data_IF_546183354966
#
_entry.id   IF_546183354966
#
_cell.length_a   1.000
_cell.length_b   1.000
_cell.length_c   1.000
_cell.angle_alpha   90.00
_cell.angle_beta   90.00
_cell.angle_gamma   90.00
#
_symmetry.space_group_name_H-M   'P 1'
#
loop_
_entity.id
_entity.type
_entity.pdbx_description
1 polymer ?
#
# COMPACT_ATOMS: atom_id res chain seq x y z
N UNK A 1 28.56 -39.04 29.04
CA UNK A 1 27.60 -37.87 29.12
C UNK A 1 27.29 -37.95 27.41
N UNK A 2 26.23 -37.55 26.82
CA UNK A 2 26.02 -37.63 25.04
C UNK A 2 26.26 -35.55 25.27
N UNK A 3 26.79 -35.19 24.30
CA UNK A 3 26.73 -33.90 24.07
C UNK A 3 25.35 -33.88 22.89
N UNK A 4 24.23 -33.29 23.31
CA UNK A 4 23.19 -32.78 22.78
C UNK A 4 23.74 -31.49 21.96
N UNK A 5 23.65 -32.19 20.41
CA UNK A 5 23.65 -31.44 19.58
C UNK A 5 22.69 -30.63 19.21
N UNK A 6 22.35 -29.24 19.61
CA UNK A 6 21.11 -28.48 19.17
C UNK A 6 20.70 -28.59 18.10
N UNK A 7 19.08 -28.87 17.32
CA UNK A 7 18.88 -28.68 16.16
C UNK A 7 19.13 -27.38 15.51
N UNK A 8 20.08 -27.25 14.33
CA UNK A 8 20.33 -25.82 13.78
C UNK A 8 19.45 -25.53 13.15
N UNK A 9 18.68 -24.22 13.81
CA UNK A 9 17.18 -23.66 13.44
C UNK A 9 17.10 -23.50 11.70
N UNK A 10 16.30 -24.61 10.82
CA UNK A 10 16.44 -24.13 9.60
C UNK A 10 15.95 -22.61 9.47
N UNK A 11 16.62 -22.63 8.27
CA UNK A 11 16.35 -20.88 8.00
C UNK A 11 15.00 -20.76 7.38
N UNK A 12 14.12 -20.62 8.23
CA UNK A 12 12.68 -19.85 7.88
C UNK A 12 12.07 -19.24 6.20
N UNK A 13 11.79 -19.66 5.61
CA UNK A 13 11.98 -19.41 4.33
C UNK A 13 12.01 -17.98 3.80
N UNK A 14 12.31 -17.30 3.73
CA UNK A 14 12.97 -15.95 3.47
C UNK A 14 12.04 -15.39 2.48
N UNK A 15 10.75 -16.35 2.35
CA UNK A 15 9.78 -15.76 1.26
C UNK A 15 8.60 -15.47 1.87
N UNK A 16 8.70 -15.71 3.57
CA UNK A 16 7.54 -15.65 4.13
C UNK A 16 7.75 -13.91 4.84
N UNK A 17 8.40 -12.96 4.71
CA UNK A 17 8.56 -11.30 5.53
C UNK A 17 7.65 -10.78 4.21
N UNK A 18 6.13 -11.11 4.05
CA UNK A 18 5.21 -10.27 3.31
C UNK A 18 4.68 -9.15 4.56
N UNK A 19 5.76 -7.90 4.57
CA UNK A 19 5.25 -6.94 5.13
C UNK A 19 4.61 -6.74 6.51
N UNK A 20 5.07 -6.10 7.69
CA UNK A 20 4.47 -5.65 9.09
C UNK A 20 3.40 -5.14 9.34
N UNK A 21 2.82 -4.13 7.80
CA UNK A 21 1.41 -3.59 7.01
C UNK A 21 0.98 -3.83 6.30
N UNK A 22 -0.25 -4.36 6.53
CA UNK A 22 -1.60 -5.50 5.52
C UNK A 22 -1.07 -4.51 4.41
N UNK A 23 -1.75 -4.87 3.29
CA UNK A 23 -1.49 -4.74 1.69
C UNK A 23 -2.36 -3.12 1.33
N UNK A 24 -3.22 -2.88 2.20
CA UNK A 24 -4.28 -1.52 1.67
C UNK A 24 -3.00 -0.49 2.47
N UNK A 25 -2.51 -0.90 3.48
CA UNK A 25 -1.92 1.15 4.37
C UNK A 25 -0.15 0.88 3.19
N UNK A 26 0.31 -0.35 3.39
CA UNK A 26 1.50 -0.60 1.86
C UNK A 26 0.85 0.50 0.93
N UNK A 27 -0.55 -0.22 0.09
CA UNK A 27 -0.77 0.89 -0.91
C UNK A 27 -1.24 2.02 -0.89
N UNK A 28 -1.40 2.41 0.85
CA UNK A 28 -1.99 3.99 0.64
C UNK A 28 -0.82 4.81 0.69
N UNK A 29 0.60 4.39 1.68
CA UNK A 29 2.01 4.97 1.85
C UNK A 29 2.77 5.23 0.49
N UNK A 30 2.39 4.09 -0.80
CA UNK A 30 2.77 3.83 -2.35
C UNK A 30 2.25 5.08 -2.50
N UNK A 31 1.43 5.18 -2.50
CA UNK A 31 0.48 6.64 -3.56
C UNK A 31 0.65 7.83 -3.14
N UNK A 32 0.59 7.84 -1.51
CA UNK A 32 1.07 9.20 -0.95
C UNK A 32 2.89 9.62 -1.48
N UNK A 33 3.75 8.35 -1.32
CA UNK A 33 4.95 8.68 -1.70
C UNK A 33 5.19 9.25 -3.28
N UNK A 34 4.39 8.26 -3.97
CA UNK A 34 4.74 8.25 -5.40
C UNK A 34 3.84 9.56 -5.92
N UNK A 35 3.05 9.98 -5.68
CA UNK A 35 1.95 10.91 -5.95
C UNK A 35 2.57 12.29 -4.88
N UNK A 36 3.19 12.40 -4.07
CA UNK A 36 3.36 13.12 -3.17
C UNK A 36 2.16 13.64 -2.24
N UNK A 37 2.39 14.88 -1.17
CA UNK A 37 1.48 14.70 -0.69
C UNK A 37 0.85 16.32 -0.82
N UNK A 38 -0.71 16.16 -1.31
CA UNK A 38 -1.24 17.34 -1.22
C UNK A 38 -1.24 18.18 0.11
N UNK A 39 -1.21 19.63 -0.59
CA UNK A 39 -1.48 20.45 1.24
C UNK A 39 -3.05 20.02 1.91
N UNK A 40 -3.79 19.45 0.99
CA UNK A 40 -5.09 19.55 1.86
C UNK A 40 -5.87 18.52 1.85
N UNK A 41 -4.46 17.49 1.96
CA UNK A 41 -4.87 15.93 2.38
C UNK A 41 -6.08 15.59 3.40
N UNK A 42 -6.82 15.23 2.68
CA UNK A 42 -8.06 14.54 3.97
C UNK A 42 -7.47 13.48 4.26
N UNK A 43 -7.62 12.35 3.30
CA UNK A 43 -7.50 10.93 3.64
C UNK A 43 -7.40 10.04 1.91
N UNK A 44 -6.45 9.27 2.15
CA UNK A 44 -6.84 7.86 1.43
C UNK A 44 -7.93 7.04 1.45
N UNK A 45 -8.76 6.75 0.19
CA UNK A 45 -10.01 5.55 0.71
C UNK A 45 -9.31 4.32 -0.06
N UNK A 46 -9.16 2.99 0.28
CA UNK A 46 -8.67 1.95 -0.27
C UNK A 46 -9.79 1.11 -0.29
N UNK A 47 -10.22 0.64 -1.05
CA UNK A 47 -11.50 -0.45 -0.75
C UNK A 47 -11.00 -1.38 -1.94
N UNK A 48 -10.70 -2.80 -1.60
CA UNK A 48 -10.37 -3.97 -2.20
C UNK A 48 -11.81 -4.37 -2.92
N UNK A 49 -11.47 -4.87 -4.57
CA UNK A 49 -12.63 -4.97 -5.56
C UNK A 49 -12.79 -6.40 -5.59
N UNK A 50 -11.23 -7.29 -5.70
CA UNK A 50 -11.14 -8.55 -5.99
C UNK A 50 -10.08 -8.73 -5.73
N UNK A 51 -9.13 -10.51 -5.74
CA UNK A 51 -7.74 -10.47 -5.09
C UNK A 51 -6.66 -9.36 -5.66
N UNK A 52 -5.82 -8.68 -4.77
CA UNK A 52 -4.89 -7.55 -5.71
C UNK A 52 -5.26 -6.77 -6.30
N UNK A 53 -6.44 -6.32 -6.33
CA UNK A 53 -7.26 -5.37 -6.83
C UNK A 53 -7.92 -4.44 -5.89
N UNK A 54 -7.67 -3.27 -6.32
CA UNK A 54 -8.21 -1.86 -5.26
C UNK A 54 -8.74 -0.78 -6.26
N UNK A 55 -9.58 0.22 -5.71
CA UNK A 55 -9.98 0.95 -5.83
C UNK A 55 -9.35 2.18 -4.46
N UNK A 56 -8.22 2.74 -4.81
CA UNK A 56 -7.67 4.21 -4.20
C UNK A 56 -7.90 5.43 -4.78
N UNK A 57 -8.74 6.26 -3.83
CA UNK A 57 -9.42 7.37 -4.25
C UNK A 57 -8.37 8.10 -3.35
N UNK A 58 -7.65 9.31 -3.34
CA UNK A 58 -7.08 10.65 -2.69
C UNK A 58 -8.62 11.44 -2.50
N UNK A 59 -8.68 12.19 -1.06
CA UNK A 59 -9.62 12.96 -0.85
C UNK A 59 -8.82 14.16 -0.29
N UNK A 60 -9.35 15.51 -1.01
CA UNK A 60 -8.99 16.56 -0.65
C UNK A 60 -9.84 17.39 -0.29
N UNK A 61 -9.79 18.76 0.66
CA UNK A 61 -10.18 19.66 1.06
C UNK A 61 -9.99 20.30 2.09
N UNK A 62 -10.45 21.99 2.70
CA UNK A 62 -9.93 22.41 3.75
C UNK A 62 -10.76 21.70 4.81
N UNK A 63 -11.33 20.72 4.79
CA UNK A 63 -12.76 20.36 6.00
C UNK A 63 -13.35 19.50 5.27
N UNK A 64 -13.92 18.34 6.04
CA UNK A 64 -14.84 17.02 5.57
C UNK A 64 -15.94 17.80 4.80
N UNK A 65 -16.99 18.82 5.08
CA UNK A 65 -17.69 19.01 4.70
C UNK A 65 -17.66 19.83 3.30
N UNK A 66 -16.31 20.03 2.64
CA UNK A 66 -15.71 20.53 1.48
C UNK A 66 -14.60 19.89 0.41
N UNK A 67 -14.93 18.18 1.31
CA UNK A 67 -13.78 17.48 0.50
C UNK A 67 -14.44 16.98 -0.98
N UNK A 68 -13.77 16.98 -1.91
CA UNK A 68 -13.74 15.94 -3.04
C UNK A 68 -12.77 15.22 -3.50
N UNK A 69 -12.82 14.46 -4.55
CA UNK A 69 -11.71 13.22 -4.82
C UNK A 69 -11.00 14.40 -5.75
N UNK A 70 -9.40 14.44 -5.47
CA UNK A 70 -8.93 15.14 -5.97
C UNK A 70 -7.83 14.01 -7.53
N UNK A 71 -7.82 12.45 -7.00
CA UNK A 71 -7.61 11.43 -7.89
C UNK A 71 -8.21 9.91 -7.48
N UNK A 72 -8.55 9.86 -8.21
CA UNK A 72 -9.29 8.19 -8.00
C UNK A 72 -8.26 7.23 -9.24
N UNK A 73 -8.09 5.81 -8.74
CA UNK A 73 -6.81 5.30 -9.10
C UNK A 73 -7.62 3.61 -9.16
N UNK A 74 -7.54 3.13 -10.16
CA UNK A 74 -7.75 1.18 -10.24
C UNK A 74 -5.92 0.98 -9.98
N UNK A 75 -6.03 0.03 -8.82
CA UNK A 75 -4.77 -0.25 -8.54
C UNK A 75 -4.45 -2.20 -8.77
N UNK A 76 -3.71 -2.78 -9.43
CA UNK A 76 -3.33 -3.97 -8.55
C UNK A 76 -2.28 -4.41 -8.21
N UNK A 77 -2.30 -5.14 -7.06
CA UNK A 77 -0.55 -5.15 -6.50
C UNK A 77 -0.24 -6.44 -6.94
N UNK A 78 0.64 -7.13 -6.12
CA UNK A 78 1.43 -8.38 -5.24
C UNK A 78 0.72 -8.97 -3.96
N UNK A 79 1.01 -9.80 -4.02
CA UNK A 79 0.37 -10.30 -2.70
C UNK A 79 0.33 -10.04 -1.14
N UNK A 80 2.28 -9.40 -1.40
CA UNK A 80 2.53 -8.42 -0.48
C UNK A 80 2.03 -6.78 -0.37
N UNK A 81 1.51 -6.29 -1.04
CA UNK A 81 1.02 -5.16 -1.43
C UNK A 81 1.44 -4.31 -2.29
N UNK A 82 2.76 -4.54 -2.84
CA UNK A 82 3.04 -3.96 -4.00
C UNK A 82 2.65 -3.39 -5.13
N UNK A 83 2.76 -2.10 -5.97
CA UNK A 83 1.87 -1.66 -7.03
C UNK A 83 2.65 -2.25 -7.97
N UNK A 84 1.99 -3.23 -8.82
CA UNK A 84 1.84 -3.70 -10.33
C UNK A 84 1.63 -2.59 -11.36
N UNK A 85 0.35 -2.90 -11.75
CA UNK A 85 -0.37 -1.77 -12.30
C UNK A 85 -1.17 -0.70 -11.64
N UNK A 86 -1.30 0.68 -12.30
CA UNK A 86 -2.36 1.57 -12.15
C UNK A 86 -3.20 1.85 -13.21
N UNK A 87 -4.14 2.51 -13.17
CA UNK A 87 -4.91 3.19 -14.32
C UNK A 87 -5.62 4.65 -13.27
N UNK A 88 -5.76 5.54 -13.79
CA UNK A 88 -4.30 5.84 -14.50
C UNK A 88 -2.85 6.17 -14.11
N UNK A 89 -2.10 6.08 -14.64
CA UNK A 89 -0.51 5.46 -14.22
C UNK A 89 -0.59 6.65 -13.01
N UNK A 90 0.42 6.21 -11.73
CA UNK A 90 0.96 7.18 -10.99
C UNK A 90 2.02 7.36 -10.99
N UNK A 91 2.14 8.91 -11.11
CA UNK A 91 2.95 9.78 -11.22
C UNK A 91 2.70 10.98 -10.06
N UNK A 92 4.16 11.58 -9.92
CA UNK A 92 4.51 12.59 -9.33
C UNK A 92 4.01 13.68 -9.47
N UNK A 93 2.91 13.91 -8.98
CA UNK A 93 1.97 15.29 -8.64
C UNK A 93 2.06 16.42 -8.30
N UNK A 94 2.36 16.45 -6.86
CA UNK A 94 2.60 17.25 -5.98
C UNK A 94 4.17 17.33 -5.36
N UNK A 95 4.72 18.33 -5.78
CA UNK A 95 6.30 18.17 -5.13
C UNK A 95 6.44 19.42 -4.47
#
# INVERSE_FOLDING_TARGET
>A
MPKNKLPRLTLVDAEASQSLIGPVESLRNQILVTMGRPRDLIRIDVINLWPNTYRANVIVGPSLDRARFAHSYFVTTTDGGKVVTSTPGLNCVYS
#
